data_IF_840068000445
#
_entry.id   IF_840068000445
#
_cell.length_a   1.000
_cell.length_b   1.000
_cell.length_c   1.000
_cell.angle_alpha   90.00
_cell.angle_beta   90.00
_cell.angle_gamma   90.00
#
_symmetry.space_group_name_H-M   'P 1'
#
loop_
_entity.id
_entity.type
_entity.pdbx_description
1 polymer ?
#
# COMPACT_ATOMS: atom_id res chain seq x y z
N UNK A 1 0.67 -25.02 6.57
CA UNK A 1 -1.08 -25.58 6.92
C UNK A 1 -1.22 -25.16 5.50
N UNK A 2 -2.73 -25.96 4.90
CA UNK A 2 -3.17 -25.95 3.84
C UNK A 2 -4.58 -24.76 4.03
N UNK A 3 -3.99 -23.42 3.54
CA UNK A 3 -4.41 -22.59 2.95
C UNK A 3 -6.18 -22.52 2.59
N UNK A 4 -6.80 -21.70 2.91
CA UNK A 4 -8.66 -21.82 2.23
C UNK A 4 -8.43 -21.34 1.20
N UNK A 5 -9.23 -21.84 -0.03
CA UNK A 5 -9.94 -20.80 -1.44
C UNK A 5 -9.96 -19.86 -1.02
N UNK A 6 -10.52 -18.82 -0.16
CA UNK A 6 -10.68 -17.70 0.22
C UNK A 6 -9.33 -17.03 0.64
N UNK A 7 -8.83 -17.92 1.68
CA UNK A 7 -7.12 -17.15 1.65
C UNK A 7 -6.46 -17.10 0.28
N UNK A 8 -6.22 -18.05 -0.47
CA UNK A 8 -5.39 -18.09 -1.69
C UNK A 8 -6.03 -17.18 -2.29
N UNK A 9 -7.23 -16.93 -2.56
CA UNK A 9 -7.85 -15.95 -3.42
C UNK A 9 -7.55 -14.27 -2.72
N UNK A 10 -7.33 -14.09 -1.80
CA UNK A 10 -7.10 -12.85 -1.27
C UNK A 10 -5.98 -12.53 -0.76
N UNK A 11 -4.80 -13.43 -1.01
CA UNK A 11 -3.28 -13.18 -1.28
C UNK A 11 -3.07 -12.33 -2.66
N UNK A 12 -4.40 -12.39 -4.00
CA UNK A 12 -3.57 -12.16 -5.05
C UNK A 12 -2.54 -13.13 -5.99
N UNK A 13 -1.43 -12.48 -5.32
CA UNK A 13 -0.45 -13.97 -5.74
C UNK A 13 -0.62 -15.83 -5.75
N UNK A 14 0.15 -16.65 -6.51
CA UNK A 14 0.37 -17.67 -6.57
C UNK A 14 0.47 -18.46 -5.38
N UNK A 15 1.74 -17.99 -5.33
CA UNK A 15 2.66 -18.47 -4.23
C UNK A 15 2.98 -17.53 -3.03
N UNK A 16 2.37 -16.41 -2.79
CA UNK A 16 2.73 -15.75 -2.08
C UNK A 16 1.54 -14.53 -1.82
N UNK A 17 1.38 -13.79 -1.04
CA UNK A 17 0.43 -12.25 -1.14
C UNK A 17 1.34 -11.11 -2.08
N UNK A 18 0.69 -10.44 -3.24
CA UNK A 18 1.05 -9.83 -3.97
C UNK A 18 0.12 -8.64 -3.75
N UNK A 19 1.28 -7.61 -4.08
CA UNK A 19 0.46 -6.09 -3.43
C UNK A 19 1.30 -4.77 -4.59
N UNK A 20 0.59 -3.94 -4.68
CA UNK A 20 1.64 -2.90 -5.38
C UNK A 20 1.70 -1.37 -4.64
N UNK A 21 2.69 -0.58 -4.93
CA UNK A 21 3.17 0.45 -4.57
C UNK A 21 3.34 1.61 -5.72
N UNK A 22 2.94 2.64 -5.83
CA UNK A 22 2.80 3.06 -6.98
C UNK A 22 3.27 4.79 -6.89
N UNK A 23 3.85 5.26 -8.09
CA UNK A 23 3.78 6.71 -8.13
C UNK A 23 2.72 7.40 -9.22
N UNK A 24 1.35 7.90 -9.26
CA UNK A 24 0.80 8.55 -9.92
C UNK A 24 0.99 10.25 -10.12
N UNK A 25 1.10 10.43 -11.53
CA UNK A 25 1.00 11.56 -12.14
C UNK A 25 -1.10 11.97 -11.98
N UNK A 26 -1.13 13.45 -11.23
CA UNK A 26 -2.32 13.54 -11.83
C UNK A 26 -2.77 14.93 -12.36
N UNK A 27 -3.09 14.98 -13.50
CA UNK A 27 -3.64 16.64 -14.00
C UNK A 27 -4.81 16.81 -13.86
N UNK A 28 -5.12 18.16 -12.49
CA UNK A 28 -6.65 18.14 -12.13
C UNK A 28 -6.94 19.38 -12.75
N UNK A 29 -7.95 19.06 -13.41
CA UNK A 29 -8.86 20.10 -14.22
C UNK A 29 -10.26 21.02 -13.44
N UNK A 30 -10.08 22.09 -13.68
CA UNK A 30 -10.79 22.66 -13.02
C UNK A 30 -11.73 23.94 -14.02
N UNK A 31 -12.78 23.92 -14.74
CA UNK A 31 -13.89 24.45 -15.48
C UNK A 31 -13.24 24.12 -17.04
N UNK A 32 -12.30 25.46 -17.24
CA UNK A 32 -12.09 25.15 -18.88
C UNK A 32 -10.29 25.19 -18.82
N UNK A 33 -9.89 24.88 -17.49
CA UNK A 33 -8.34 24.82 -17.32
C UNK A 33 -7.69 23.93 -16.55
N UNK A 34 -6.44 23.62 -16.72
CA UNK A 34 -5.59 22.40 -15.62
C UNK A 34 -5.39 23.52 -14.53
N UNK A 35 -6.27 23.18 -13.30
CA UNK A 35 -5.74 23.32 -11.99
C UNK A 35 -4.58 23.39 -11.07
N UNK A 36 -3.80 22.35 -11.20
CA UNK A 36 -2.38 22.19 -11.02
C UNK A 36 -2.39 20.14 -10.99
N UNK A 37 -0.96 20.42 -11.57
CA UNK A 37 -0.89 18.61 -11.44
C UNK A 37 -0.43 18.13 -10.18
N UNK A 38 -0.76 16.97 -9.66
CA UNK A 38 -0.07 16.41 -8.49
C UNK A 38 0.43 14.92 -8.37
N UNK A 39 1.64 14.94 -7.98
CA UNK A 39 2.28 13.59 -7.66
C UNK A 39 1.88 12.59 -6.19
N UNK A 40 1.56 11.88 -6.82
CA UNK A 40 0.81 10.81 -5.38
C UNK A 40 1.65 9.35 -5.17
N UNK A 41 1.85 9.11 -4.39
CA UNK A 41 2.55 7.79 -3.98
C UNK A 41 0.81 6.92 -3.22
N UNK A 42 1.03 5.99 -3.85
CA UNK A 42 -0.25 5.01 -2.81
C UNK A 42 0.30 3.40 -3.07
N UNK A 43 -0.36 2.55 -2.34
CA UNK A 43 -0.38 1.51 -2.21
C UNK A 43 -2.10 0.72 -2.40
N UNK A 44 -1.34 -0.53 -3.13
CA UNK A 44 -2.96 -1.26 -2.91
C UNK A 44 -2.30 -2.36 -2.34
N UNK A 45 -2.43 -2.68 -1.36
CA UNK A 45 -2.42 -4.27 -0.23
C UNK A 45 -3.36 -5.43 -0.23
N UNK A 46 -2.99 -6.49 -0.82
CA UNK A 46 -4.10 -7.38 -0.37
C UNK A 46 -4.60 -7.56 0.46
N UNK A 47 -6.17 -8.00 0.47
CA UNK A 47 -7.02 -8.17 1.73
C UNK A 47 -6.66 -8.90 2.72
N UNK A 48 -5.88 -10.53 2.74
CA UNK A 48 -5.37 -10.83 3.36
C UNK A 48 -4.18 -10.43 4.67
N UNK A 49 -3.19 -10.08 3.79
CA UNK A 49 -1.91 -9.53 4.57
C UNK A 49 -2.41 -8.24 5.61
N UNK A 50 -3.17 -7.65 4.74
CA UNK A 50 -3.28 -6.31 5.43
C UNK A 50 -4.48 -6.89 6.49
N UNK A 51 -6.01 -7.54 6.79
CA UNK A 51 -6.23 -7.95 8.12
C UNK A 51 -5.53 -8.84 8.97
N UNK A 52 -4.75 -9.69 8.43
CA UNK A 52 -3.67 -10.37 9.53
C UNK A 52 -3.07 -9.62 9.76
N UNK A 53 -2.48 -8.44 9.29
CA UNK A 53 -1.28 -7.19 9.97
C UNK A 53 -1.55 -6.09 10.72
N UNK A 54 -3.34 -5.91 10.35
CA UNK A 54 -4.41 -5.02 11.32
C UNK A 54 -4.77 -5.77 12.51
N UNK A 55 -5.20 -7.20 12.58
CA UNK A 55 -5.43 -7.90 13.89
C UNK A 55 -3.74 -7.87 14.74
N UNK A 56 -2.67 -7.92 14.04
CA UNK A 56 -1.60 -8.15 14.86
C UNK A 56 -1.15 -6.23 15.04
N UNK A 57 -1.67 -5.17 14.54
CA UNK A 57 -1.37 -4.12 14.70
C UNK A 57 -0.51 -3.45 15.92
N UNK A 58 -0.77 -3.91 17.48
CA UNK A 58 0.01 -3.79 18.62
C UNK A 58 1.55 -4.54 18.63
N UNK A 59 1.67 -5.58 17.96
CA UNK A 59 3.01 -5.68 17.39
C UNK A 59 3.77 -4.86 16.72
N UNK A 60 3.53 -3.85 16.01
CA UNK A 60 4.05 -2.88 15.58
C UNK A 60 3.71 -1.50 16.17
N UNK A 61 3.69 -1.29 17.34
CA UNK A 61 3.84 -0.18 17.28
C UNK A 61 4.65 0.60 17.29
N UNK A 62 5.76 0.41 17.18
CA UNK A 62 7.27 1.08 17.38
C UNK A 62 7.59 1.30 15.81
N UNK A 63 7.02 1.06 14.72
CA UNK A 63 6.56 0.95 13.43
C UNK A 63 5.96 2.52 13.06
N UNK A 64 6.29 3.38 13.06
CA UNK A 64 5.05 4.24 12.37
C UNK A 64 4.61 4.38 11.13
N UNK A 65 5.82 3.75 10.02
CA UNK A 65 5.18 4.19 8.53
C UNK A 65 4.11 2.70 8.41
N UNK A 66 3.97 1.45 9.35
CA UNK A 66 3.42 0.33 9.37
C UNK A 66 2.16 1.06 10.05
N UNK A 67 2.11 1.90 10.74
CA UNK A 67 0.68 2.24 11.34
C UNK A 67 0.25 3.54 10.94
N UNK A 68 0.74 4.18 9.87
CA UNK A 68 0.26 5.45 9.49
C UNK A 68 -0.72 4.84 7.86
N UNK A 69 0.19 3.38 7.09
CA UNK A 69 -0.53 2.85 6.48
C UNK A 69 -2.06 1.79 7.13
N UNK A 70 -1.69 1.31 8.24
CA UNK A 70 -2.46 0.58 8.73
C UNK A 70 -3.69 1.36 9.41
N UNK A 71 -3.84 3.02 9.33
CA UNK A 71 -4.62 3.90 9.76
C UNK A 71 -5.43 4.53 8.39
N UNK A 72 -4.46 4.97 7.67
CA UNK A 72 -5.19 5.64 6.50
C UNK A 72 -5.80 4.16 5.78
N UNK A 73 -5.38 3.64 5.32
CA UNK A 73 -6.26 2.53 4.72
C UNK A 73 -7.26 2.63 4.26
N UNK A 74 -7.81 2.48 3.09
CA UNK A 74 -9.06 2.10 2.23
C UNK A 74 -9.51 1.14 1.81
N UNK A 75 -10.83 0.24 2.04
CA UNK A 75 -10.62 -1.39 1.65
C UNK A 75 -11.76 -0.88 0.23
N UNK A 76 -11.29 -0.59 -0.95
CA UNK A 76 -11.57 -0.27 -2.16
C UNK A 76 -12.30 -1.50 -3.49
N UNK A 77 -12.54 -2.84 -2.27
CA UNK A 77 -13.12 -3.56 -3.05
C UNK A 77 -12.44 -5.17 -3.48
N UNK A 78 -12.59 -6.21 -3.94
CA UNK A 78 -11.63 -7.42 -4.08
C UNK A 78 -10.67 -7.44 -4.75
N UNK A 79 -10.98 -6.26 -5.85
CA UNK A 79 -9.74 -5.65 -7.44
C UNK A 79 -8.44 -5.09 -6.87
N UNK A 80 -8.98 -4.30 -5.78
CA UNK A 80 -8.00 -3.09 -5.46
C UNK A 80 -7.62 -3.15 -4.05
N UNK A 81 -8.47 -3.94 -3.43
CA UNK A 81 -7.91 -4.32 -2.11
C UNK A 81 -8.33 -3.53 -0.85
N UNK A 82 -6.76 -2.80 -0.02
CA UNK A 82 -6.87 -1.86 0.73
C UNK A 82 -5.76 -0.70 0.13
N UNK A 83 -6.59 0.08 -0.04
CA UNK A 83 -5.42 1.67 -0.89
C UNK A 83 -5.29 2.42 -0.35
N UNK A 84 -4.03 3.37 -0.14
CA UNK A 84 -3.54 4.13 1.11
C UNK A 84 -2.68 5.06 0.24
N UNK A 85 -3.38 6.44 0.77
CA UNK A 85 -1.86 7.14 0.21
C UNK A 85 -0.83 7.63 1.19
N UNK A 86 0.36 7.79 0.54
CA UNK A 86 1.79 7.56 1.30
C UNK A 86 2.63 8.92 1.16
N UNK A 87 2.05 9.64 0.58
CA UNK A 87 2.54 11.25 -0.32
C UNK A 87 1.68 11.46 -1.22
N UNK A 88 1.23 13.10 -1.08
CA UNK A 88 0.36 13.68 -2.17
C UNK A 88 1.20 15.05 -2.32
N UNK A 89 1.85 15.44 -3.17
CA UNK A 89 2.36 16.85 -3.11
C UNK A 89 1.69 17.35 -4.85
N UNK A 90 1.82 18.86 -4.95
CA UNK A 90 1.64 19.32 -6.39
C UNK A 90 3.39 19.44 -7.24
N UNK A 91 2.98 19.18 -8.60
CA UNK A 91 4.48 19.00 -9.23
C UNK A 91 4.82 20.32 -9.50
N UNK A 92 5.69 21.12 -8.72
CA UNK A 92 5.98 22.29 -8.78
C UNK A 92 7.99 22.28 -9.84
N UNK A 93 8.17 21.19 -9.36
CA UNK A 93 9.63 20.51 -9.57
C UNK A 93 9.88 19.31 -9.48
N UNK A 94 11.35 19.06 -9.82
CA UNK A 94 11.72 17.95 -10.14
C UNK A 94 12.19 17.04 -8.19
N UNK A 95 12.32 18.02 -7.50
CA UNK A 95 12.68 17.75 -6.03
C UNK A 95 11.16 17.18 -5.76
N UNK A 96 9.93 17.55 -5.70
CA UNK A 96 9.05 16.91 -5.43
C UNK A 96 8.85 15.38 -5.81
N UNK A 97 9.48 14.92 -7.57
CA UNK A 97 9.40 13.52 -7.87
C UNK A 97 10.29 12.68 -6.82
N UNK A 98 11.37 13.24 -6.52
CA UNK A 98 12.40 12.70 -6.17
C UNK A 98 11.76 12.37 -4.28
N UNK A 99 11.30 13.58 -3.89
CA UNK A 99 10.55 13.67 -2.62
C UNK A 99 9.18 12.22 -3.00
N UNK A 100 8.81 12.03 -3.98
CA UNK A 100 8.13 10.65 -4.32
C UNK A 100 8.60 9.92 -4.50
N UNK A 101 9.92 9.27 -4.87
CA UNK A 101 10.63 8.26 -4.90
C UNK A 101 11.32 7.85 -3.27
N UNK A 102 11.13 8.62 -2.54
CA UNK A 102 11.67 8.18 -1.61
C UNK A 102 10.80 7.25 -0.65
N UNK A 103 9.07 8.13 -0.70
CA UNK A 103 8.50 7.93 0.12
C UNK A 103 7.94 6.22 -0.55
N UNK A 104 7.81 6.28 -2.23
CA UNK A 104 7.73 5.05 -2.85
C UNK A 104 8.84 4.05 -2.01
N UNK A 105 9.83 4.22 -2.06
CA UNK A 105 11.21 3.04 -1.73
C UNK A 105 10.64 3.20 0.19
N UNK A 106 10.04 3.83 1.28
CA UNK A 106 9.55 3.46 2.29
C UNK A 106 8.38 2.80 2.35
N UNK A 107 7.16 2.48 1.73
CA UNK A 107 5.83 2.23 1.09
C UNK A 107 6.70 0.85 0.68
N UNK A 108 7.33 0.61 -0.01
CA UNK A 108 7.65 -0.47 -0.70
C UNK A 108 8.03 -1.64 0.86
N UNK A 109 9.45 -0.97 1.06
CA UNK A 109 10.12 -1.77 2.43
C UNK A 109 8.53 -2.19 3.59
N UNK A 110 7.83 -1.20 3.88
CA UNK A 110 6.58 -1.38 4.67
C UNK A 110 5.49 -2.61 4.22
N UNK A 111 5.24 -2.98 2.79
CA UNK A 111 4.30 -3.73 2.22
C UNK A 111 5.45 -4.90 2.71
N UNK A 112 6.67 -5.06 1.80
CA UNK A 112 7.91 -6.39 2.00
C UNK A 112 7.55 -6.36 3.83
N UNK A 113 7.55 -5.48 4.87
CA UNK A 113 7.71 -6.60 5.90
C UNK A 113 6.46 -7.18 6.47
N UNK A 114 4.80 -6.23 5.78
CA UNK A 114 4.03 -7.31 6.03
C UNK A 114 4.11 -8.26 5.12
N UNK A 115 4.26 -8.21 3.97
CA UNK A 115 3.86 -9.66 3.51
C UNK A 115 5.12 -11.06 4.43
N UNK A 116 6.18 -10.52 4.34
CA UNK A 116 7.25 -11.43 5.60
C UNK A 116 6.04 -12.02 6.79
N UNK A 117 5.49 -10.70 7.58
CA UNK A 117 4.58 -11.28 8.75
C UNK A 117 3.52 -12.35 8.66
N UNK A 118 3.05 -11.93 7.29
CA UNK A 118 1.52 -12.28 6.92
C UNK A 118 2.09 -14.58 6.72
N UNK A 119 2.71 -13.93 6.03
CA UNK A 119 3.76 -15.13 5.59
C UNK A 119 4.55 -16.27 6.33
N UNK A 120 4.87 -15.87 7.30
CA UNK A 120 5.27 -16.32 8.48
C UNK A 120 3.96 -17.28 9.19
N UNK A 121 3.54 -16.36 9.32
CA UNK A 121 2.06 -16.33 10.24
C UNK A 121 0.79 -17.88 9.50
N UNK A 122 0.92 -17.78 8.37
CA UNK A 122 0.47 -18.65 7.42
C UNK A 122 1.30 -19.69 7.36
N UNK A 123 2.42 -19.71 7.87
CA UNK A 123 3.45 -21.04 7.17
C UNK A 123 3.88 -21.47 6.26
N UNK A 124 4.39 -20.41 5.17
CA UNK A 124 4.23 -19.92 3.63
C UNK A 124 5.31 -19.09 3.13
N UNK A 125 6.09 -18.90 4.20
CA UNK A 125 7.58 -18.06 4.25
C UNK A 125 8.75 -19.29 4.15
#
# INVERSE_FOLDING_TARGET
MKLSKQQLFDLWGVDGPYSEANIKIQTRILDDSVSRVMVEVEANINPLTFRIVKAAKKAFTDDEHLQQLLDHAKYMGKNQGYVVSSFSKEYTDEDVMNEAKIHLKYTEKTILKMHKYAMDLLGIG
#
